data_IF_462022651588
#
_entry.id   IF_462022651588
#
_cell.length_a   1.000
_cell.length_b   1.000
_cell.length_c   1.000
_cell.angle_alpha   90.00
_cell.angle_beta   90.00
_cell.angle_gamma   90.00
#
_symmetry.space_group_name_H-M   'P 1'
#
loop_
_entity.id
_entity.type
_entity.pdbx_description
1 polymer ?
#
# COMPACT_ATOMS: atom_id res chain seq x y z
N UNK A 1 -40.26 -4.23 -20.03
CA UNK A 1 -39.23 -4.96 -20.48
C UNK A 1 -37.36 -4.78 -20.18
N UNK A 2 -37.47 -5.34 -18.79
CA UNK A 2 -35.78 -4.85 -18.40
C UNK A 2 -35.05 -5.78 -19.53
N UNK A 3 -34.18 -5.07 -20.22
CA UNK A 3 -33.36 -5.40 -21.14
C UNK A 3 -32.06 -5.81 -19.84
N UNK A 4 -31.07 -6.67 -20.65
CA UNK A 4 -29.77 -7.13 -19.77
C UNK A 4 -28.90 -6.24 -19.61
N UNK A 5 -29.13 -4.65 -20.55
CA UNK A 5 -28.12 -3.91 -20.19
C UNK A 5 -28.47 -3.50 -18.48
N UNK A 6 -29.62 -3.08 -18.67
CA UNK A 6 -30.47 -2.65 -17.38
C UNK A 6 -30.55 -2.48 -15.98
N UNK A 7 -30.48 -4.02 -16.16
CA UNK A 7 -30.47 -5.09 -14.97
C UNK A 7 -28.54 -5.03 -14.68
N UNK A 8 -27.84 -5.06 -15.41
CA UNK A 8 -26.26 -5.55 -15.40
C UNK A 8 -26.14 -3.43 -14.72
N UNK A 9 -26.50 -2.76 -15.15
CA UNK A 9 -26.13 -1.09 -14.84
C UNK A 9 -26.99 -1.18 -12.93
N UNK A 10 -27.89 -1.50 -12.81
CA UNK A 10 -28.71 -1.65 -11.58
C UNK A 10 -28.05 -2.54 -10.75
N UNK A 11 -27.20 -3.91 -10.90
CA UNK A 11 -26.07 -4.54 -10.24
C UNK A 11 -24.89 -3.72 -9.83
N UNK A 12 -24.50 -2.84 -10.91
CA UNK A 12 -23.24 -2.10 -11.47
C UNK A 12 -22.85 -1.01 -9.79
N UNK A 13 -24.36 -0.55 -10.20
CA UNK A 13 -24.83 0.45 -9.04
C UNK A 13 -24.67 0.02 -7.67
N UNK A 14 -25.57 -0.91 -7.64
CA UNK A 14 -25.52 -1.60 -6.27
C UNK A 14 -23.87 -2.08 -5.48
N UNK A 15 -23.39 -2.26 -6.43
CA UNK A 15 -21.84 -3.26 -6.48
C UNK A 15 -20.70 -2.09 -6.20
N UNK A 16 -20.84 -0.60 -7.00
CA UNK A 16 -20.32 -0.02 -7.07
C UNK A 16 -20.64 1.58 -6.74
N UNK A 17 -21.02 2.00 -5.42
CA UNK A 17 -21.60 3.21 -5.20
C UNK A 17 -20.63 4.27 -5.78
N UNK A 18 -20.90 5.34 -6.24
CA UNK A 18 -20.99 6.41 -7.52
C UNK A 18 -19.95 7.24 -6.39
N UNK A 19 -19.14 7.27 -5.15
CA UNK A 19 -18.90 7.54 -4.59
C UNK A 19 -17.04 7.08 -4.05
N UNK A 20 -16.81 6.09 -4.71
CA UNK A 20 -15.78 5.60 -4.03
C UNK A 20 -14.50 5.80 -5.61
N UNK A 21 -13.46 5.90 -4.68
CA UNK A 21 -12.23 6.00 -5.60
C UNK A 21 -12.01 5.02 -6.98
N UNK A 22 -11.80 5.81 -8.24
CA UNK A 22 -11.80 4.97 -9.21
C UNK A 22 -10.34 4.54 -9.09
N UNK A 23 -9.88 3.62 -9.98
CA UNK A 23 -8.03 3.55 -10.37
C UNK A 23 -7.52 4.96 -10.67
N UNK A 24 -7.88 5.63 -12.00
CA UNK A 24 -7.07 6.96 -12.43
C UNK A 24 -6.98 7.91 -10.80
N UNK A 25 -8.24 7.94 -10.05
CA UNK A 25 -7.48 8.89 -8.84
C UNK A 25 -6.89 8.93 -8.08
N UNK A 26 -6.16 7.71 -7.94
CA UNK A 26 -4.67 7.79 -7.32
C UNK A 26 -3.64 7.97 -7.58
N UNK A 27 -3.80 7.54 -8.96
CA UNK A 27 -2.24 8.06 -9.64
C UNK A 27 -1.96 9.87 -9.43
N UNK A 28 -0.61 9.73 -9.13
CA UNK A 28 -0.41 11.11 -8.93
C UNK A 28 1.16 11.32 -7.62
N UNK A 29 1.21 12.91 -7.30
CA UNK A 29 2.88 12.75 -6.28
C UNK A 29 1.56 13.11 -5.07
N UNK A 30 2.21 12.69 -4.33
CA UNK A 30 1.46 12.85 -2.64
C UNK A 30 2.86 13.43 -2.15
N UNK A 31 2.45 13.77 -0.87
CA UNK A 31 3.04 14.45 0.48
C UNK A 31 2.54 13.13 1.60
N UNK A 32 3.54 12.46 1.79
CA UNK A 32 3.39 11.18 2.64
C UNK A 32 3.76 12.06 4.22
N UNK A 33 3.11 11.62 5.10
CA UNK A 33 3.78 11.68 6.50
C UNK A 33 3.71 10.16 6.95
N UNK A 34 5.03 10.09 7.25
CA UNK A 34 4.97 8.19 8.32
C UNK A 34 5.49 8.86 9.59
N UNK A 35 5.03 7.87 10.46
CA UNK A 35 5.41 7.94 11.88
C UNK A 35 6.65 6.60 11.76
N UNK A 36 7.78 6.93 12.09
CA UNK A 36 8.89 6.40 12.03
C UNK A 36 8.69 5.82 13.51
N UNK A 37 9.49 4.88 13.86
CA UNK A 37 9.33 4.07 15.03
C UNK A 37 10.76 4.47 15.99
N UNK A 38 11.23 5.04 14.98
CA UNK A 38 13.01 5.10 15.89
C UNK A 38 13.10 6.72 15.61
N UNK A 39 12.62 7.54 14.13
CA UNK A 39 12.86 8.89 13.97
C UNK A 39 11.72 9.83 14.01
N UNK A 40 10.37 9.38 14.54
CA UNK A 40 8.94 9.59 14.72
C UNK A 40 8.03 10.11 13.26
N UNK A 41 7.26 11.22 12.97
CA UNK A 41 7.09 11.83 12.11
C UNK A 41 7.80 12.24 10.69
N UNK A 42 8.40 11.85 9.95
CA UNK A 42 8.89 12.13 8.55
C UNK A 42 7.76 12.22 7.33
N UNK A 43 8.23 13.81 6.45
CA UNK A 43 7.25 14.19 5.54
C UNK A 43 7.91 13.78 4.27
N UNK A 44 8.24 13.33 3.46
CA UNK A 44 8.01 12.96 2.35
C UNK A 44 7.55 13.31 1.17
N UNK A 45 7.82 13.55 -0.02
CA UNK A 45 6.97 13.62 -1.38
C UNK A 45 7.23 12.06 -1.90
N UNK A 46 6.40 11.48 -2.72
CA UNK A 46 6.19 10.04 -2.88
C UNK A 46 5.59 9.84 -4.36
N UNK A 47 5.33 9.50 -5.19
CA UNK A 47 4.16 9.36 -6.30
C UNK A 47 3.98 7.65 -6.67
N UNK A 48 2.75 7.67 -6.67
CA UNK A 48 1.61 6.55 -7.50
C UNK A 48 2.12 6.79 -9.01
N UNK A 49 1.90 5.81 -9.68
CA UNK A 49 2.21 5.71 -11.24
C UNK A 49 1.48 4.21 -11.49
N UNK A 50 0.99 3.88 -12.40
CA UNK A 50 0.90 2.70 -13.22
C UNK A 50 2.01 1.75 -12.89
N UNK A 51 0.94 0.70 -12.87
CA UNK A 51 2.37 -0.75 -13.09
C UNK A 51 1.38 -1.74 -14.09
N UNK A 52 0.31 -2.23 -13.85
CA UNK A 52 -0.65 -2.62 -14.41
C UNK A 52 -1.98 -2.17 -14.56
N UNK A 53 -2.50 -1.20 -15.41
CA UNK A 53 -3.32 -0.61 -15.75
C UNK A 53 -4.71 -1.12 -15.00
N UNK A 54 -5.57 -1.06 -14.34
CA UNK A 54 -6.82 -0.87 -13.81
C UNK A 54 -6.62 -1.97 -12.74
N UNK A 55 -5.44 -2.38 -12.46
CA UNK A 55 -5.17 -3.64 -10.99
C UNK A 55 -3.86 -3.42 -10.34
N UNK A 56 -3.25 -2.47 -10.84
CA UNK A 56 -1.93 -2.35 -10.09
C UNK A 56 -1.00 -1.16 -9.88
N UNK A 57 -0.52 -0.26 -9.08
CA UNK A 57 0.57 0.63 -9.25
C UNK A 57 2.19 0.21 -8.56
N UNK A 58 2.72 1.37 -8.89
CA UNK A 58 3.87 1.70 -8.30
C UNK A 58 4.26 2.34 -7.18
N UNK A 59 3.77 2.28 -5.94
CA UNK A 59 4.50 3.58 -5.19
C UNK A 59 5.45 3.61 -4.54
N UNK A 60 6.15 4.41 -4.70
CA UNK A 60 7.57 5.23 -5.10
C UNK A 60 8.28 6.11 -4.13
N UNK A 61 9.24 5.85 -3.18
CA UNK A 61 10.20 6.51 -2.55
C UNK A 61 9.48 6.95 -0.86
N UNK A 62 8.54 5.89 -0.33
CA UNK A 62 8.61 5.77 1.02
C UNK A 62 9.58 4.97 1.58
N UNK A 63 10.07 5.91 2.59
CA UNK A 63 11.67 5.45 3.13
C UNK A 63 12.60 4.89 2.07
N UNK A 64 12.78 5.68 1.09
CA UNK A 64 13.76 5.17 -0.42
C UNK A 64 13.33 3.86 -0.39
N UNK A 65 12.48 3.52 -0.79
CA UNK A 65 11.68 1.72 -0.87
C UNK A 65 10.30 2.11 -1.92
N UNK A 66 10.61 1.02 -3.16
CA UNK A 66 9.52 1.23 -3.91
C UNK A 66 8.61 -0.05 -3.53
N UNK A 67 7.15 -0.10 -4.05
CA UNK A 67 6.76 -0.69 -3.22
C UNK A 67 5.32 -1.07 -4.66
N UNK A 68 4.89 -2.24 -4.81
CA UNK A 68 3.92 -2.77 -5.11
C UNK A 68 2.37 -2.62 -4.45
N UNK A 69 1.37 -1.53 -5.17
CA UNK A 69 -0.05 -1.07 -4.44
C UNK A 69 -1.07 -2.10 -5.75
N UNK A 70 -2.25 -2.68 -4.81
CA UNK A 70 -2.81 -3.85 -5.87
C UNK A 70 -4.06 -2.69 -5.89
N UNK A 71 -5.28 -2.62 -7.24
CA UNK A 71 -6.09 -2.27 -7.18
C UNK A 71 -7.55 -3.21 -6.80
N UNK A 72 -8.05 -2.73 -5.83
CA UNK A 72 -9.15 -3.95 -5.47
C UNK A 72 -10.21 -3.22 -6.03
N UNK A 73 -10.79 -3.77 -7.19
CA UNK A 73 -11.81 -3.56 -8.29
C UNK A 73 -13.40 -3.33 -7.52
N UNK A 74 -13.30 -4.07 -6.75
CA UNK A 74 -14.84 -4.43 -5.93
C UNK A 74 -14.72 -3.31 -5.26
N UNK A 75 -14.02 -3.18 -3.97
CA UNK A 75 -13.91 -1.70 -3.34
C UNK A 75 -13.42 -0.78 -3.69
N UNK A 76 -12.76 -0.49 -4.35
CA UNK A 76 -12.13 0.84 -4.99
C UNK A 76 -10.67 0.96 -3.82
N UNK A 77 -10.39 0.41 -3.16
CA UNK A 77 -9.04 0.09 -2.20
C UNK A 77 -7.93 -0.09 -3.12
N UNK A 78 -6.89 0.72 -2.19
CA UNK A 78 -5.68 0.33 -2.39
C UNK A 78 -4.85 -0.71 -1.69
N UNK A 79 -4.41 -2.15 -1.76
CA UNK A 79 -3.86 -3.15 -0.86
C UNK A 79 -2.39 -3.11 -0.91
N UNK A 80 -1.86 -2.80 -0.03
CA UNK A 80 -0.20 -3.06 0.48
C UNK A 80 -0.04 -4.05 1.21
N UNK A 81 0.11 -5.02 0.46
CA UNK A 81 0.61 -6.94 1.09
C UNK A 81 2.05 -6.83 1.42
N UNK A 82 2.66 -8.07 2.43
CA UNK A 82 3.74 -8.34 2.32
C UNK A 82 4.40 -8.84 1.22
N UNK A 83 5.53 -8.25 0.58
CA UNK A 83 6.06 -8.26 -0.44
C UNK A 83 7.65 -8.22 -0.53
N UNK A 84 8.46 -8.32 -1.59
CA UNK A 84 9.70 -7.89 -1.69
C UNK A 84 9.89 -6.74 -2.29
N UNK A 85 10.92 -5.80 -2.03
CA UNK A 85 10.85 -4.35 -2.30
C UNK A 85 12.09 -3.87 -2.51
N UNK A 86 12.25 -3.24 -3.56
CA UNK A 86 13.23 -2.59 -4.02
C UNK A 86 13.67 -1.07 -3.56
N UNK A 87 14.72 -0.98 -3.56
CA UNK A 87 15.25 0.35 -2.54
C UNK A 87 15.59 1.36 -3.77
N UNK A 88 15.24 2.37 -3.56
CA UNK A 88 15.44 3.60 -4.48
C UNK A 88 16.86 3.98 -5.21
N UNK A 89 17.67 3.09 -4.39
CA UNK A 89 19.24 3.47 -4.53
C UNK A 89 19.88 1.70 -4.72
N UNK A 90 21.28 1.88 -5.30
CA UNK A 90 21.75 0.31 -5.06
C UNK A 90 21.71 0.10 -3.82
N UNK A 91 21.81 -1.10 -3.50
CA UNK A 91 22.32 -1.89 -1.72
C UNK A 91 22.87 -3.35 -2.14
N UNK A 92 23.44 -3.57 -0.81
CA UNK A 92 23.84 -4.94 -0.53
C UNK A 92 22.67 -5.72 -0.15
N UNK A 93 21.73 -5.53 0.18
CA UNK A 93 21.06 -6.07 1.32
C UNK A 93 19.89 -6.38 0.02
N UNK A 94 19.36 -7.17 0.63
CA UNK A 94 17.75 -7.33 -0.20
C UNK A 94 16.76 -7.23 0.73
N UNK A 95 15.55 -6.89 0.46
CA UNK A 95 14.65 -6.24 1.08
C UNK A 95 12.74 -6.54 0.98
N UNK A 96 12.92 -6.72 1.83
CA UNK A 96 11.10 -7.30 2.15
C UNK A 96 10.04 -6.59 3.03
N UNK A 97 8.61 -6.21 2.90
CA UNK A 97 7.72 -5.91 3.97
C UNK A 97 7.50 -6.72 4.58
N UNK A 98 7.01 -6.45 5.19
CA UNK A 98 5.73 -7.10 6.44
C UNK A 98 4.62 -5.93 6.50
N UNK A 99 3.25 -6.29 6.59
CA UNK A 99 2.15 -5.54 6.40
C UNK A 99 0.89 -5.80 7.45
N UNK A 100 0.64 -5.07 7.99
CA UNK A 100 -0.30 -5.75 8.93
C UNK A 100 -0.16 -5.92 9.91
N UNK A 101 -1.06 -6.44 11.54
CA UNK A 101 -0.36 -6.46 12.54
C UNK A 101 0.16 -7.57 12.51
N UNK A 102 -0.24 -8.73 11.84
CA UNK A 102 0.45 -9.86 11.65
C UNK A 102 1.64 -9.86 11.28
N UNK A 103 2.06 -8.74 10.76
CA UNK A 103 3.63 -8.34 10.39
C UNK A 103 4.73 -8.14 11.35
N UNK A 104 4.29 -7.62 12.43
CA UNK A 104 5.60 -7.52 13.56
C UNK A 104 5.99 -8.93 13.73
N UNK A 105 5.68 -9.85 13.38
CA UNK A 105 6.70 -11.25 13.41
C UNK A 105 7.43 -10.95 11.93
N UNK A 106 8.95 -11.56 11.70
CA UNK A 106 9.59 -11.71 10.88
C UNK A 106 8.43 -12.74 9.85
N UNK A 107 8.37 -12.35 9.06
CA UNK A 107 7.62 -13.14 7.63
C UNK A 107 8.41 -13.95 6.89
N UNK A 108 8.74 -14.74 6.42
CA UNK A 108 9.51 -14.95 5.10
C UNK A 108 8.25 -15.33 4.32
N UNK A 109 8.97 -14.63 2.64
CA UNK A 109 7.94 -14.37 1.57
C UNK A 109 7.01 -15.70 1.59
N UNK A 110 7.25 -16.72 1.56
CA UNK A 110 7.11 -17.92 1.53
C UNK A 110 6.01 -18.87 1.85
N UNK A 111 5.52 -18.14 3.27
CA UNK A 111 4.44 -18.19 4.11
C UNK A 111 3.19 -18.32 3.63
N UNK A 112 1.76 -19.07 3.54
CA UNK A 112 0.79 -18.97 2.86
C UNK A 112 0.74 -17.54 3.03
N UNK A 113 -0.02 -16.79 2.08
CA UNK A 113 -0.63 -15.33 2.16
C UNK A 113 -2.09 -15.18 3.39
N UNK A 114 -2.84 -16.21 3.60
CA UNK A 114 -3.70 -16.54 5.23
C UNK A 114 -2.88 -15.99 6.32
N UNK A 115 -1.53 -16.06 6.21
CA UNK A 115 -0.95 -15.94 7.48
C UNK A 115 -0.34 -14.07 7.48
N UNK A 116 -1.20 -13.63 6.05
CA UNK A 116 -0.16 -11.91 6.46
C UNK A 116 -1.80 -11.14 6.19
N UNK A 117 -1.91 -10.50 6.97
CA UNK A 117 -2.81 -9.44 7.04
C UNK A 117 -2.87 -8.27 5.75
N UNK A 118 -1.82 -7.31 5.33
CA UNK A 118 -1.86 -6.49 4.96
C UNK A 118 -2.10 -5.26 5.23
N UNK A 119 -1.83 -3.94 4.54
CA UNK A 119 -2.67 -3.36 4.72
C UNK A 119 -3.77 -2.33 3.51
N UNK A 120 -4.81 -1.98 4.11
CA UNK A 120 -6.03 -1.42 2.91
C UNK A 120 -5.95 0.58 3.04
N UNK A 121 -5.82 1.18 2.47
CA UNK A 121 -6.28 2.59 2.48
C UNK A 121 -7.48 3.09 2.85
N UNK A 122 -7.63 4.11 3.92
CA UNK A 122 -8.95 4.44 3.99
C UNK A 122 -8.98 5.88 3.82
N UNK A 123 -9.86 6.55 2.82
CA UNK A 123 -10.17 7.33 2.34
C UNK A 123 -11.01 8.56 3.45
N UNK A 124 -10.23 9.44 4.20
CA UNK A 124 -10.62 10.49 5.02
C UNK A 124 -10.88 11.95 4.58
N UNK A 125 -10.74 12.13 2.88
CA UNK A 125 -11.08 13.22 2.23
C UNK A 125 -10.74 13.09 1.07
N UNK A 126 -11.75 13.90 0.17
CA UNK A 126 -11.64 13.80 -1.62
C UNK A 126 -11.12 14.93 -1.92
N UNK A 127 -10.84 16.31 -1.08
CA UNK A 127 -10.36 17.83 -1.50
C UNK A 127 -9.45 18.39 -0.71
N UNK A 128 -7.97 17.90 -0.65
CA UNK A 128 -7.31 17.30 -1.65
C UNK A 128 -7.33 16.20 -1.19
N UNK A 129 -7.21 15.01 -2.29
CA UNK A 129 -7.60 13.84 -2.00
C UNK A 129 -6.45 13.03 -0.98
N UNK A 130 -6.96 12.45 0.15
CA UNK A 130 -6.33 12.83 1.44
C UNK A 130 -6.62 10.84 2.08
N UNK A 131 -5.93 9.96 2.00
CA UNK A 131 -6.11 8.84 2.62
C UNK A 131 -5.26 8.51 3.77
N UNK A 132 -5.14 7.00 4.79
CA UNK A 132 -3.98 6.65 5.07
C UNK A 132 -4.48 4.90 5.17
N UNK A 133 -3.28 4.27 5.26
CA UNK A 133 -3.19 2.80 5.25
C UNK A 133 -3.73 2.16 7.09
N UNK A 134 -4.57 1.49 6.85
CA UNK A 134 -5.34 0.77 8.25
C UNK A 134 -4.41 -0.97 7.61
N UNK A 135 -4.54 -1.61 8.82
CA UNK A 135 -4.44 -3.18 8.62
C UNK A 135 -5.98 -3.49 8.40
N UNK A 136 -5.56 -4.85 7.40
CA UNK A 136 -6.93 -4.87 6.48
C UNK A 136 -7.92 -5.43 7.27
N UNK A 137 -7.31 -6.46 8.12
CA UNK A 137 -8.78 -7.41 8.90
C UNK A 137 -9.27 -6.38 9.92
N UNK A 138 -8.14 -5.68 10.89
CA UNK A 138 -8.88 -4.66 12.16
C UNK A 138 -9.39 -3.62 11.76
N UNK A 139 -8.58 -3.38 10.76
CA UNK A 139 -8.87 -1.80 10.45
C UNK A 139 -8.50 -0.26 11.55
N UNK A 140 -7.56 -1.06 12.07
CA UNK A 140 -6.64 -0.27 13.08
C UNK A 140 -5.13 -0.67 12.70
N UNK A 141 -4.34 0.24 13.23
CA UNK A 141 -3.11 0.11 12.97
C UNK A 141 -2.50 0.33 11.80
N UNK A 142 -1.21 0.67 11.49
CA UNK A 142 -0.72 0.41 9.90
C UNK A 142 0.24 -0.27 10.17
N UNK A 143 1.68 -0.58 11.10
CA UNK A 143 2.25 -1.47 10.93
C UNK A 143 3.12 -2.27 9.98
N UNK A 144 4.04 -1.51 8.86
CA UNK A 144 4.44 -1.29 8.15
C UNK A 144 5.91 -1.61 8.22
N UNK A 145 6.59 -3.03 8.84
CA UNK A 145 8.28 -3.08 8.90
C UNK A 145 8.55 -3.73 7.44
N UNK A 146 9.90 -3.03 7.16
CA UNK A 146 10.92 -3.15 6.61
C UNK A 146 11.87 -4.29 6.85
N UNK A 147 11.96 -5.38 6.65
CA UNK A 147 13.28 -6.40 7.19
C UNK A 147 14.37 -6.09 5.69
N UNK A 148 15.41 -6.42 6.17
CA UNK A 148 16.51 -6.51 5.29
C UNK A 148 17.12 -8.53 5.47
N UNK A 149 17.63 -8.23 4.44
CA UNK A 149 18.06 -9.98 4.02
C UNK A 149 19.51 -9.71 3.75
N UNK A 150 20.26 -10.96 3.18
CA UNK A 150 21.57 -11.21 3.03
C UNK A 150 21.52 -11.72 1.96
N UNK A 151 20.02 -12.49 1.54
CA UNK A 151 19.81 -12.74 0.21
C UNK A 151 18.79 -13.00 -0.13
N UNK A 152 18.24 -13.57 -1.48
CA UNK A 152 17.08 -13.16 -1.99
C UNK A 152 15.94 -13.70 -2.00
N UNK A 153 16.22 -14.89 -1.00
CA UNK A 153 15.81 -16.09 -0.59
C UNK A 153 14.95 -15.45 0.50
N UNK A 154 15.08 -14.41 1.30
CA UNK A 154 14.42 -14.10 2.48
C UNK A 154 14.02 -15.05 3.42
N UNK A 155 14.58 -15.60 3.41
CA UNK A 155 14.96 -16.55 4.80
C UNK A 155 14.93 -16.06 6.02
N UNK A 156 15.06 -16.77 7.06
CA UNK A 156 15.03 -16.62 8.44
C UNK A 156 16.09 -16.82 8.62
N UNK A 157 17.43 -17.52 8.39
CA UNK A 157 18.22 -17.47 8.59
C UNK A 157 19.25 -16.26 8.17
N UNK A 158 18.93 -15.87 6.66
CA UNK A 158 19.60 -14.78 5.95
C UNK A 158 19.01 -13.39 6.55
N UNK A 159 17.96 -13.60 7.62
CA UNK A 159 17.92 -12.13 8.29
C UNK A 159 18.57 -11.64 9.00
N UNK A 160 18.80 -9.84 8.59
CA UNK A 160 20.03 -8.92 9.14
C UNK A 160 19.31 -8.20 10.38
N UNK A 161 17.67 -8.31 10.05
CA UNK A 161 17.07 -7.21 10.96
C UNK A 161 15.93 -6.18 10.21
N UNK A 162 15.49 -5.70 11.59
CA UNK A 162 14.86 -4.68 10.77
C UNK A 162 15.00 -3.47 10.13
N UNK A 163 14.77 -2.98 8.87
CA UNK A 163 15.26 -1.48 8.15
C UNK A 163 14.63 -0.28 8.86
N UNK A 164 12.86 -0.32 8.58
CA UNK A 164 12.35 0.69 8.93
C UNK A 164 11.02 0.15 9.49
N UNK A 165 10.26 1.33 10.31
CA UNK A 165 9.20 0.53 10.90
C UNK A 165 8.29 1.90 10.94
N UNK A 166 6.76 1.42 10.56
CA UNK A 166 6.26 2.59 10.18
C UNK A 166 5.03 2.39 10.96
N UNK A 167 4.61 3.17 12.09
CA UNK A 167 3.79 3.25 12.71
C UNK A 167 2.06 3.54 12.11
N UNK A 168 2.35 4.63 11.28
CA UNK A 168 1.27 5.37 10.62
C UNK A 168 1.76 6.00 9.16
N UNK A 169 1.30 6.05 8.32
CA UNK A 169 0.95 6.20 6.99
C UNK A 169 -0.03 7.46 6.32
N UNK A 170 -0.03 8.58 6.28
CA UNK A 170 -0.47 9.33 5.71
C UNK A 170 -0.81 10.08 4.66
N UNK A 171 -1.37 9.90 3.16
CA UNK A 171 -1.17 10.15 2.29
C UNK A 171 -1.76 11.74 1.65
N UNK A 172 -1.78 12.89 1.49
CA UNK A 172 -2.20 13.88 0.91
C UNK A 172 -1.65 14.22 -0.48
N UNK A 173 -2.76 14.01 -1.73
CA UNK A 173 -2.16 14.24 -3.12
C UNK A 173 -1.86 15.89 -3.35
N UNK A 174 -1.13 15.94 -3.70
CA UNK A 174 -0.64 17.47 -4.15
C UNK A 174 -1.14 18.00 -5.36
N UNK A 175 -1.99 19.03 -5.27
CA UNK A 175 -2.66 19.31 -6.83
C UNK A 175 -1.97 19.87 -7.63
N UNK A 176 -1.79 19.08 -8.76
CA UNK A 176 -1.20 19.57 -10.35
C UNK A 176 -1.25 20.85 -10.16
N UNK A 177 -0.41 21.64 -9.84
CA UNK A 177 -0.52 23.28 -10.26
C UNK A 177 -0.79 23.46 -11.56
N UNK A 178 -1.96 24.62 -11.60
CA UNK A 178 -2.27 25.04 -12.85
C UNK A 178 -1.73 25.69 -13.24
#
# INVERSE_FOLDING_TARGET
VCTDADATDIVLKEYYPENYPQYEDYIGTYTATVDDYDEGPITQSVTITPKVRGESYTLKSIGGFNFTLLYDKASGKLILDSQSISPASSSSYYFACAAGVEGYAHTELSLPSRLRSGLVNVTVKTNPFTFYFADKASQENTSLIIWAYSSDEYSTSGLMGYWSWYNSILMVKENEGN
#
